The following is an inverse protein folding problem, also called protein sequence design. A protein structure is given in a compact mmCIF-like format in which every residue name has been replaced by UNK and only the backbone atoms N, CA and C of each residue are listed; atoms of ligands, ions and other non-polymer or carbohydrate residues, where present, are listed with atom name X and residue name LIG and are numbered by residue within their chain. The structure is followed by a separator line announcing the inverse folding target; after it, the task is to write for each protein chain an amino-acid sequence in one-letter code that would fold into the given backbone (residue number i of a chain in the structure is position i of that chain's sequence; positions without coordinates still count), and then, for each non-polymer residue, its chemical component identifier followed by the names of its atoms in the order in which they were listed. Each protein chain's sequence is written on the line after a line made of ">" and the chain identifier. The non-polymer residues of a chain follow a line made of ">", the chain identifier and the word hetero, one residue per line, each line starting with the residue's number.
data_IF_417990314001
#
_entry.id   IF_417990314001
#
_cell.length_a   1.000
_cell.length_b   1.000
_cell.length_c   1.000
_cell.angle_alpha   90.00
_cell.angle_beta   90.00
_cell.angle_gamma   90.00
#
_symmetry.space_group_name_H-M   'P 1'
#
loop_
_entity.id
_entity.type
_entity.pdbx_description
1 polymer ?
#
# COMPACT_ATOMS: atom_id res chain seq x y z
N UNK A 1 5.15 5.03 -8.85
CA UNK A 1 4.33 5.10 -9.27
C UNK A 1 4.45 3.99 -10.68
N UNK A 2 3.74 2.62 -9.87
CA UNK A 2 3.54 1.19 -9.98
C UNK A 2 3.11 0.18 -10.91
N UNK A 3 1.98 0.78 -11.52
CA UNK A 3 0.82 0.61 -12.88
C UNK A 3 1.99 0.80 -14.20
N UNK A 4 2.18 2.29 -14.72
CA UNK A 4 2.99 1.56 -15.82
C UNK A 4 4.20 0.85 -16.08
N UNK A 5 5.35 0.82 -14.85
CA UNK A 5 6.15 -0.22 -15.19
C UNK A 5 5.37 -1.49 -15.54
N UNK A 6 4.70 -2.25 -14.85
CA UNK A 6 3.69 -3.27 -14.78
C UNK A 6 3.27 -3.48 -16.46
N UNK A 7 2.68 -2.41 -16.72
CA UNK A 7 2.11 -2.49 -17.98
C UNK A 7 2.62 -2.84 -19.42
N UNK A 8 4.40 -1.63 -18.87
CA UNK A 8 4.75 -1.89 -20.62
C UNK A 8 5.61 -3.34 -20.24
N UNK A 9 5.88 -4.40 -18.95
CA UNK A 9 6.23 -5.36 -18.86
C UNK A 9 4.93 -6.39 -19.27
N UNK A 10 4.19 -6.55 -19.56
CA UNK A 10 3.05 -7.39 -20.21
C UNK A 10 2.59 -6.86 -21.43
N UNK A 11 3.14 -5.82 -21.77
CA UNK A 11 2.85 -5.44 -23.63
C UNK A 11 4.20 -6.36 -24.07
N UNK A 12 4.96 -6.42 -23.76
CA UNK A 12 6.52 -6.99 -23.84
C UNK A 12 6.68 -8.60 -23.68
N UNK A 13 5.48 -9.17 -23.01
CA UNK A 13 5.26 -10.10 -22.23
C UNK A 13 5.49 -11.36 -24.01
N UNK A 14 6.42 -12.55 -24.20
CA UNK A 14 6.25 -13.24 -24.30
C UNK A 14 5.31 -13.99 -24.75
N UNK A 15 4.44 -14.20 -26.05
CA UNK A 15 2.79 -14.60 -26.32
C UNK A 15 2.11 -13.69 -26.44
N UNK A 16 2.34 -12.34 -26.14
CA UNK A 16 1.64 -11.21 -26.11
C UNK A 16 0.79 -11.11 -25.36
N UNK A 17 0.39 -9.39 -25.10
CA UNK A 17 -0.17 -8.77 -24.35
C UNK A 17 -1.65 -9.52 -23.38
N UNK A 18 -1.81 -10.12 -22.59
CA UNK A 18 -2.94 -10.38 -21.83
C UNK A 18 -4.08 -9.53 -21.49
N UNK A 19 -5.00 -9.72 -21.46
CA UNK A 19 -6.32 -8.67 -20.70
C UNK A 19 -5.57 -8.32 -19.60
N UNK A 20 -5.54 -6.94 -19.21
CA UNK A 20 -5.05 -6.31 -17.59
C UNK A 20 -6.04 -5.81 -17.03
N UNK A 21 -6.76 -6.31 -16.20
CA UNK A 21 -7.38 -5.49 -15.65
C UNK A 21 -6.87 -5.01 -13.96
N UNK A 22 -7.32 -3.41 -13.46
CA UNK A 22 -6.64 -2.91 -12.59
C UNK A 22 -7.85 -2.36 -11.46
N UNK A 23 -8.25 -2.83 -10.36
CA UNK A 23 -8.90 -2.33 -9.37
C UNK A 23 -8.30 -1.78 -8.20
N UNK A 24 -8.48 -0.53 -8.16
CA UNK A 24 -7.73 0.92 -7.56
C UNK A 24 -9.30 0.83 -5.58
N UNK A 25 -8.42 0.82 -5.05
CA UNK A 25 -9.46 0.81 -3.87
C UNK A 25 -8.74 2.07 -3.00
N UNK A 26 -9.69 2.80 -2.39
CA UNK A 26 -8.82 4.02 -1.65
C UNK A 26 -9.65 5.00 -0.68
N UNK A 27 -9.62 5.62 0.20
CA UNK A 27 -10.53 6.50 0.90
C UNK A 27 -11.17 7.77 0.04
N UNK A 28 -12.22 8.30 0.45
CA UNK A 28 -13.01 9.79 -0.01
C UNK A 28 -11.92 10.69 0.04
N UNK A 29 -12.44 11.57 -1.11
CA UNK A 29 -11.22 12.74 -0.77
C UNK A 29 -12.16 13.81 0.03
N UNK A 30 -11.44 14.58 0.59
CA UNK A 30 -11.82 15.33 1.31
C UNK A 30 -12.36 16.62 0.38
N UNK A 31 -11.94 16.75 -0.82
CA UNK A 31 -12.58 17.86 -1.71
C UNK A 31 -13.46 17.24 -2.54
N UNK A 32 -14.02 15.98 -2.46
CA UNK A 32 -14.73 15.15 -3.26
C UNK A 32 -14.42 14.95 -4.52
N UNK A 33 -12.74 15.07 -4.81
CA UNK A 33 -12.33 14.94 -6.29
C UNK A 33 -12.26 13.12 -6.25
N UNK A 34 -12.74 12.96 -7.59
CA UNK A 34 -12.67 11.54 -8.25
C UNK A 34 -10.82 11.16 -8.45
N UNK A 35 -9.94 11.05 -7.70
CA UNK A 35 -8.58 10.67 -7.89
C UNK A 35 -8.15 9.39 -8.06
N UNK A 36 -8.97 8.50 -7.82
CA UNK A 36 -9.09 7.16 -8.68
C UNK A 36 -9.33 7.19 -10.39
N UNK A 37 -10.48 8.49 -10.60
CA UNK A 37 -10.77 7.96 -12.10
C UNK A 37 -9.62 9.32 -12.82
N UNK A 38 -9.17 10.09 -12.33
CA UNK A 38 -8.38 10.88 -12.75
C UNK A 38 -6.90 9.50 -13.19
N UNK A 39 -6.49 8.52 -12.34
CA UNK A 39 -5.31 8.13 -12.45
C UNK A 39 -5.88 6.72 -13.55
N UNK A 40 -7.42 6.29 -13.24
CA UNK A 40 -7.53 5.42 -14.33
C UNK A 40 -8.17 6.03 -15.86
N UNK A 41 -8.02 7.10 -15.84
CA UNK A 41 -8.07 7.94 -17.01
C UNK A 41 -6.37 7.68 -17.92
N UNK A 42 -5.48 8.33 -17.05
CA UNK A 42 -4.12 8.02 -17.32
C UNK A 42 -3.76 6.97 -17.73
N UNK A 43 -3.55 5.85 -17.11
CA UNK A 43 -4.00 4.37 -17.55
C UNK A 43 -4.08 3.89 -18.36
N UNK A 44 -5.75 4.64 -19.05
CA UNK A 44 -6.13 3.90 -20.07
C UNK A 44 -5.38 4.81 -21.50
N UNK A 45 -5.08 5.79 -21.31
CA UNK A 45 -3.95 6.04 -22.53
C UNK A 45 -2.82 5.72 -22.47
N UNK A 46 -2.46 5.16 -21.75
CA UNK A 46 -1.03 4.45 -22.01
C UNK A 46 -1.34 2.98 -22.49
N UNK A 47 -2.45 2.34 -21.72
CA UNK A 47 -2.77 1.05 -22.21
C UNK A 47 -2.98 1.05 -23.96
N UNK A 48 -3.54 2.40 -24.20
CA UNK A 48 -3.94 2.24 -25.69
C UNK A 48 -2.69 2.71 -26.82
N UNK A 49 -1.79 3.23 -25.88
CA UNK A 49 -0.03 3.59 -26.49
C UNK A 49 0.56 2.12 -26.50
N UNK A 50 0.42 1.62 -25.71
CA UNK A 50 0.62 -0.03 -25.57
C UNK A 50 0.07 -1.21 -26.11
N UNK A 51 -1.13 -0.82 -26.86
CA UNK A 51 -2.19 -2.11 -27.59
C UNK A 51 -2.09 -2.96 -26.36
N UNK A 52 -2.74 -2.61 -25.45
CA UNK A 52 -3.00 -3.80 -24.36
C UNK A 52 -4.09 -3.40 -24.07
N UNK A 53 -5.30 -4.58 -23.92
CA UNK A 53 -6.52 -4.80 -23.28
C UNK A 53 -6.65 -4.29 -22.01
N UNK A 54 -7.37 -2.93 -21.70
CA UNK A 54 -7.24 -2.97 -20.16
C UNK A 54 -8.43 -2.27 -19.97
N UNK A 55 -8.85 -2.96 -18.49
CA UNK A 55 -10.24 -1.96 -17.64
C UNK A 55 -9.45 -1.53 -16.54
N UNK A 56 -10.02 -0.76 -16.33
CA UNK A 56 -10.24 -0.14 -14.25
C UNK A 56 -11.59 0.18 -14.26
N UNK A 57 -11.41 0.19 -12.57
CA UNK A 57 -12.31 0.20 -11.78
C UNK A 57 -11.78 0.52 -10.26
N UNK A 58 -12.53 1.77 -10.23
CA UNK A 58 -12.30 2.46 -8.67
C UNK A 58 -13.58 1.99 -7.44
N UNK A 59 -13.06 1.80 -6.27
CA UNK A 59 -13.55 1.64 -5.37
C UNK A 59 -13.37 2.49 -4.21
N UNK A 60 -14.37 3.44 -4.23
CA UNK A 60 -13.93 4.07 -2.65
C UNK A 60 -14.71 3.49 -1.22
N UNK A 61 -13.87 3.31 -0.43
CA UNK A 61 -14.46 2.92 0.89
C UNK A 61 -13.22 3.68 2.23
N UNK A 62 -13.96 3.78 2.82
CA UNK A 62 -13.49 4.29 4.15
C UNK A 62 -12.82 3.62 5.13
N UNK A 63 -12.96 2.44 5.28
CA UNK A 63 -12.05 1.14 5.95
C UNK A 63 -12.07 -0.32 4.32
N UNK A 64 -11.11 -0.69 4.89
CA UNK A 64 -10.47 -2.13 3.81
C UNK A 64 -11.67 -3.06 4.20
N UNK A 65 -11.97 -3.19 5.68
CA UNK A 65 -12.81 -3.69 6.47
C UNK A 65 -14.36 -3.37 6.37
N UNK A 66 -14.83 -2.68 5.06
CA UNK A 66 -15.85 -2.62 4.49
C UNK A 66 -16.27 -2.94 3.25
N UNK A 67 -15.11 -3.52 2.30
CA UNK A 67 -15.18 -4.26 1.28
C UNK A 67 -15.94 -6.01 1.14
N UNK A 68 -16.85 -5.99 0.66
CA UNK A 68 -16.48 -7.83 0.03
C UNK A 68 -16.31 -8.14 -0.76
N UNK A 69 -15.75 -9.02 -0.65
CA UNK A 69 -14.94 -10.15 -1.88
C UNK A 69 -15.70 -10.22 -3.37
N UNK A 70 -17.05 -10.16 -3.17
CA UNK A 70 -18.18 -10.03 -4.75
C UNK A 70 -18.27 -8.56 -5.13
N UNK A 71 -17.42 -7.89 -4.10
CA UNK A 71 -18.06 -6.28 -4.64
C UNK A 71 -16.94 -6.02 -6.06
N UNK A 72 -15.60 -6.91 -5.91
CA UNK A 72 -15.00 -6.77 -6.63
C UNK A 72 -14.93 -7.54 -8.47
N UNK A 73 -16.03 -8.15 -8.19
CA UNK A 73 -16.60 -9.03 -9.39
C UNK A 73 -15.33 -9.56 -9.81
N UNK A 74 -14.75 -10.40 -9.30
CA UNK A 74 -13.77 -11.55 -10.37
C UNK A 74 -14.56 -12.24 -10.94
N UNK A 75 -14.09 -12.82 -12.46
CA UNK A 75 -14.52 -14.03 -12.94
C UNK A 75 -13.52 -14.90 -12.74
N UNK A 76 -14.30 -16.47 -12.96
CA UNK A 76 -13.51 -17.70 -12.53
C UNK A 76 -12.21 -17.93 -13.72
N UNK A 77 -12.02 -16.88 -15.23
CA UNK A 77 -11.19 -17.02 -16.11
C UNK A 77 -9.93 -16.22 -15.48
N UNK A 78 -9.64 -15.22 -14.54
CA UNK A 78 -9.02 -14.10 -13.85
C UNK A 78 -8.16 -14.90 -13.41
N UNK A 79 -6.36 -14.36 -13.20
CA UNK A 79 -5.56 -14.52 -12.49
C UNK A 79 -6.17 -13.39 -11.38
N UNK A 80 -5.74 -13.40 -10.46
CA UNK A 80 -6.13 -12.23 -9.41
C UNK A 80 -4.34 -12.33 -8.66
N UNK A 81 -3.97 -10.86 -8.84
CA UNK A 81 -3.04 -11.09 -7.47
C UNK A 81 -3.75 -9.38 -7.16
N UNK A 82 -2.79 -9.12 -5.73
CA UNK A 82 -3.72 -8.68 -4.40
C UNK A 82 -2.13 -8.02 -4.61
N UNK A 83 -2.08 -6.60 -4.39
CA UNK A 83 -1.17 -5.41 -4.09
C UNK A 83 -1.23 -4.43 -3.11
N UNK A 84 -0.86 -4.53 -1.68
CA UNK A 84 -1.20 -3.52 -0.74
C UNK A 84 -0.39 -2.96 -0.27
N UNK A 85 0.27 -1.57 -0.31
CA UNK A 85 0.97 -0.36 0.12
C UNK A 85 0.73 0.52 1.20
N UNK A 86 1.34 0.31 2.05
CA UNK A 86 1.26 1.02 3.60
C UNK A 86 0.06 1.40 3.72
N UNK A 87 -1.44 0.29 4.14
CA UNK A 87 -2.11 0.10 4.04
C UNK A 87 -2.64 -0.81 4.89
N UNK A 88 -2.21 -1.94 5.24
CA UNK A 88 -2.39 -2.75 6.23
C UNK A 88 -2.30 -2.26 7.63
N UNK A 89 -1.58 -1.82 7.91
CA UNK A 89 -0.50 -1.40 9.43
C UNK A 89 -2.03 -0.53 10.19
N UNK A 90 -2.72 0.64 9.05
CA UNK A 90 -4.25 1.05 9.99
C UNK A 90 -5.03 -0.07 10.67
N UNK A 91 -5.03 -1.12 9.85
CA UNK A 91 -5.94 -2.09 10.52
C UNK A 91 -5.64 -2.40 11.86
N UNK A 92 -4.76 -2.09 12.40
CA UNK A 92 -4.09 -2.79 13.58
C UNK A 92 -4.66 -1.97 14.48
N UNK A 93 -5.34 -0.86 14.25
CA UNK A 93 -6.27 -0.03 15.19
C UNK A 93 -7.61 -0.67 15.88
N UNK A 94 -8.00 -1.45 14.97
CA UNK A 94 -9.42 -1.99 15.16
C UNK A 94 -9.17 -3.73 14.86
N UNK A 95 -9.96 -4.10 16.42
CA UNK A 95 -9.52 -5.85 16.70
C UNK A 95 -10.34 -6.18 15.63
N UNK A 96 -9.66 -7.25 15.02
CA UNK A 96 -10.18 -8.09 14.27
C UNK A 96 -10.23 -7.23 12.52
N UNK A 97 -10.00 -5.90 12.52
CA UNK A 97 -10.38 -5.34 10.91
C UNK A 97 -8.95 -6.11 10.28
N UNK A 98 -8.15 -6.17 10.70
CA UNK A 98 -7.22 -7.02 9.73
C UNK A 98 -6.95 -8.34 9.18
N UNK A 99 -7.69 -9.17 10.24
CA UNK A 99 -7.98 -10.70 9.77
C UNK A 99 -9.57 -10.74 8.99
N UNK A 100 -10.00 -9.89 9.16
CA UNK A 100 -10.94 -9.82 8.05
C UNK A 100 -10.68 -9.57 6.39
N UNK A 101 -10.20 -8.33 6.52
CA UNK A 101 -9.43 -7.98 5.46
C UNK A 101 -8.58 -9.47 4.62
N UNK A 102 -7.91 -10.22 5.67
CA UNK A 102 -6.97 -10.67 4.91
C UNK A 102 -7.83 -12.14 4.57
N UNK A 103 -8.92 -12.28 5.29
CA UNK A 103 -10.24 -13.83 5.42
C UNK A 103 -10.74 -13.42 3.82
N UNK A 104 -11.22 -11.86 3.46
CA UNK A 104 -11.76 -11.26 2.04
C UNK A 104 -10.37 -11.71 1.11
N UNK A 105 -8.91 -11.06 1.35
CA UNK A 105 -8.09 -11.09 0.47
C UNK A 105 -8.38 -12.90 -0.07
N UNK A 106 -8.05 -13.50 1.03
CA UNK A 106 -7.94 -15.35 0.54
C UNK A 106 -9.03 -15.70 0.46
N UNK A 107 -10.73 -15.15 0.53
CA UNK A 107 -11.90 -15.72 -0.50
C UNK A 107 -11.44 -14.94 -2.55
N UNK A 108 -11.03 -14.20 -2.58
CA UNK A 108 -10.34 -13.84 -4.03
C UNK A 108 -9.53 -15.12 -4.74
N UNK A 109 -8.59 -16.14 -3.88
CA UNK A 109 -8.01 -16.70 -4.02
C UNK A 109 -7.28 -16.22 -5.15
N UNK A 110 -6.07 -15.26 -4.55
CA UNK A 110 -5.08 -14.94 -5.56
C UNK A 110 -4.14 -15.93 -5.86
N UNK A 111 -3.55 -15.28 -6.88
CA UNK A 111 -2.09 -16.15 -7.34
C UNK A 111 -0.82 -15.24 -6.44
N UNK A 112 -1.20 -14.59 -6.15
CA UNK A 112 -0.51 -13.79 -5.55
C UNK A 112 -0.31 -12.71 -4.53
N UNK A 113 0.12 -12.69 -3.72
CA UNK A 113 -0.35 -11.48 -2.24
C UNK A 113 1.16 -10.44 -2.58
N UNK A 114 0.89 -9.10 -2.76
CA UNK A 114 2.41 -8.29 -2.31
C UNK A 114 1.57 -7.66 -1.42
N UNK A 115 2.90 -7.12 -0.32
CA UNK A 115 2.64 -6.49 1.16
C UNK A 115 3.93 -5.53 1.31
N UNK A 116 3.99 -4.43 1.20
CA UNK A 116 4.99 -3.15 1.54
C UNK A 116 4.22 -2.30 2.44
N UNK A 117 5.07 -2.61 3.26
CA UNK A 117 4.68 -1.98 4.65
C UNK A 117 6.09 -1.49 5.57
N UNK A 118 5.30 -0.10 6.14
CA UNK A 118 7.19 0.15 6.92
C UNK A 118 7.69 -1.04 8.33
N UNK A 119 8.64 -1.48 8.04
CA UNK A 119 9.70 -2.15 9.10
C UNK A 119 9.95 -1.08 10.84
N UNK A 120 8.56 -1.00 11.51
CA UNK A 120 9.24 -0.22 12.83
C UNK A 120 7.71 -1.08 13.66
N UNK A 121 7.97 -0.92 14.94
CA UNK A 121 7.33 -1.75 16.22
C UNK A 121 6.46 -0.28 16.60
N UNK A 122 5.53 0.33 16.11
CA UNK A 122 4.81 1.48 16.23
C UNK A 122 3.70 1.07 17.17
N UNK A 123 3.06 -0.61 17.22
CA UNK A 123 1.96 -0.76 18.07
C UNK A 123 2.48 -1.72 19.00
N UNK A 124 3.05 -1.06 20.16
CA UNK A 124 3.37 -1.10 21.31
C UNK A 124 2.32 -0.51 22.35
N UNK A 125 1.99 -1.04 23.24
CA UNK A 125 1.38 -0.21 24.53
C UNK A 125 1.85 0.19 25.64
N UNK A 126 2.95 0.17 25.27
CA UNK A 126 3.41 1.56 26.56
C UNK A 126 4.39 2.24 25.50
N UNK A 127 3.89 3.80 26.15
CA UNK A 127 3.43 5.21 25.51
C UNK A 127 5.37 5.40 25.02
N UNK A 128 6.41 5.37 26.04
CA UNK A 128 7.65 5.58 26.24
C UNK A 128 8.20 4.83 24.73
N UNK A 129 8.41 3.32 25.17
CA UNK A 129 8.50 2.53 23.90
C UNK A 129 8.09 3.02 22.45
N UNK A 130 7.52 3.32 22.01
CA UNK A 130 6.81 4.15 20.67
C UNK A 130 7.37 4.69 20.67
N UNK A 131 7.55 5.65 21.50
CA UNK A 131 8.23 7.20 21.44
C UNK A 131 9.53 6.64 21.42
N UNK A 132 10.09 6.52 21.57
CA UNK A 132 11.97 5.77 21.78
C UNK A 132 11.64 5.26 20.36
N UNK A 133 11.12 4.27 19.63
CA UNK A 133 10.76 3.66 18.61
C UNK A 133 10.85 4.66 17.13
N UNK A 134 9.80 5.64 17.39
CA UNK A 134 9.26 6.60 16.33
C UNK A 134 10.61 7.41 16.26
N UNK A 135 11.02 7.96 17.18
CA UNK A 135 12.20 8.55 16.90
C UNK A 135 13.43 8.08 16.17
N UNK A 136 13.66 7.13 16.74
CA UNK A 136 15.18 6.32 16.61
C UNK A 136 14.56 5.95 14.70
N UNK A 137 13.01 5.52 14.24
CA UNK A 137 12.88 5.27 12.91
C UNK A 137 12.89 6.33 11.97
N UNK A 138 12.23 7.58 12.68
CA UNK A 138 12.23 8.69 11.91
C UNK A 138 13.23 9.50 11.40
N UNK A 139 13.60 9.40 12.59
CA UNK A 139 15.15 10.33 12.76
C UNK A 139 15.97 9.59 11.13
N UNK A 140 16.09 8.10 11.29
CA UNK A 140 16.56 7.60 10.38
C UNK A 140 15.98 7.81 9.12
N UNK A 141 15.11 7.52 8.57
CA UNK A 141 14.30 8.26 7.59
C UNK A 141 14.63 9.42 6.89
N UNK A 142 14.65 10.81 7.95
CA UNK A 142 15.04 11.90 7.56
C UNK A 142 16.50 12.23 7.24
N UNK A 143 16.99 11.43 7.85
CA UNK A 143 18.28 11.37 7.01
C UNK A 143 18.91 10.67 5.99
N UNK A 144 18.02 9.38 5.75
CA UNK A 144 17.60 8.94 4.10
C UNK A 144 17.60 10.28 3.55
N UNK A 145 16.13 10.99 3.75
CA UNK A 145 15.69 11.59 3.02
C UNK A 145 16.56 13.02 2.40
N UNK A 146 17.41 13.37 3.45
CA UNK A 146 18.64 14.71 3.27
C UNK A 146 19.41 14.04 2.38
N UNK A 147 19.45 12.81 2.52
CA UNK A 147 20.66 12.28 1.78
C UNK A 147 20.39 11.94 0.34
N UNK A 148 19.10 12.02 -0.10
CA UNK A 148 18.24 11.98 -1.55
C UNK A 148 18.52 13.04 -2.56
N UNK A 149 18.96 14.42 -1.80
CA UNK A 149 19.51 15.36 -2.35
C UNK A 149 18.29 16.32 -3.20
N UNK A 150 17.10 16.18 -2.76
CA UNK A 150 16.18 16.73 -2.97
C UNK A 150 16.27 18.20 -2.83
N UNK A 151 15.97 18.95 -3.73
CA UNK A 151 16.15 20.43 -3.39
C UNK A 151 15.84 20.96 -2.36
N UNK A 152 16.22 21.76 -1.69
CA UNK A 152 15.56 22.45 -0.17
C UNK A 152 14.28 23.25 -0.90
N UNK A 153 13.03 22.87 -0.03
CA UNK A 153 12.00 23.13 -0.35
C UNK A 153 10.98 23.19 -1.90
N UNK A 154 11.72 22.30 -2.50
CA UNK A 154 10.49 21.76 -3.57
C UNK A 154 9.54 20.71 -2.58
N UNK A 155 8.41 20.90 -3.90
CA UNK A 155 6.98 20.48 -3.41
C UNK A 155 6.99 18.92 -2.69
N UNK A 156 7.77 17.93 -3.79
CA UNK A 156 8.20 16.59 -3.13
C UNK A 156 8.76 16.59 -1.75
N UNK A 157 9.50 17.21 -1.40
CA UNK A 157 10.32 17.33 0.06
C UNK A 157 8.77 17.97 0.84
N UNK A 158 8.65 18.66 0.77
CA UNK A 158 7.52 19.69 1.83
C UNK A 158 6.54 18.34 1.99
N UNK A 159 6.16 17.67 0.73
CA UNK A 159 4.73 17.17 0.84
C UNK A 159 5.49 15.59 1.31
N UNK A 160 6.63 15.28 1.41
CA UNK A 160 7.24 13.79 2.52
C UNK A 160 7.20 14.50 3.73
N UNK A 161 7.54 15.57 3.96
CA UNK A 161 7.90 16.43 5.34
C UNK A 161 6.17 16.20 6.29
N UNK A 162 5.25 16.55 5.65
CA UNK A 162 4.24 16.84 5.74
C UNK A 162 3.42 15.28 6.07
N UNK A 163 3.64 14.29 5.29
CA UNK A 163 3.01 12.84 5.31
C UNK A 163 3.62 12.52 6.47
N UNK A 164 5.12 12.38 6.37
CA UNK A 164 6.08 12.20 7.52
C UNK A 164 5.30 12.30 8.87
N UNK A 165 4.98 14.04 9.36
CA UNK A 165 4.72 14.41 10.79
C UNK A 165 3.69 14.21 10.58
N UNK A 166 2.65 13.84 9.85
CA UNK A 166 1.26 13.13 10.14
C UNK A 166 1.31 12.03 10.87
N UNK A 167 1.95 11.36 10.46
CA UNK A 167 1.95 9.63 11.20
C UNK A 167 2.73 9.94 12.42
N UNK A 168 4.00 10.68 12.64
CA UNK A 168 4.58 11.04 13.97
C UNK A 168 3.79 11.67 15.17
N UNK A 169 2.72 12.66 14.52
CA UNK A 169 1.80 13.16 15.37
C UNK A 169 0.64 11.89 15.63
N UNK A 170 -0.04 11.29 14.61
CA UNK A 170 -1.10 9.99 15.21
C UNK A 170 0.24 9.08 16.30
N UNK A 171 1.17 8.83 16.07
CA UNK A 171 1.92 7.77 16.90
C UNK A 171 2.10 8.58 18.19
N UNK A 172 2.31 9.37 18.37
CA UNK A 172 2.74 10.20 19.61
C UNK A 172 1.67 10.86 20.39
N UNK A 173 0.88 11.60 19.68
CA UNK A 173 -0.55 12.29 19.91
C UNK A 173 -1.66 11.47 20.43
N UNK A 174 -1.85 10.62 19.49
CA UNK A 174 -3.42 9.99 19.58
C UNK A 174 -3.22 8.22 20.73
N UNK A 175 -4.25 7.85 21.09
CA UNK A 175 -4.52 6.81 21.59
C UNK A 175 -5.46 5.98 21.64
N UNK A 176 -5.76 4.72 22.07
CA UNK A 176 -6.39 3.72 21.77
C UNK A 176 -7.06 3.40 20.49
N UNK A 177 -8.07 3.84 19.80
CA UNK A 177 -8.74 3.51 18.65
C UNK A 177 -8.39 4.49 17.88
N UNK A 178 -8.34 5.96 18.03
CA UNK A 178 -8.37 7.14 17.67
C UNK A 178 -6.59 6.99 16.64
N UNK A 179 -6.18 6.20 17.39
CA UNK A 179 -4.31 6.10 17.00
C UNK A 179 -4.63 5.02 15.99
N UNK A 180 -4.11 5.26 14.23
CA UNK A 180 -4.00 4.42 13.37
C UNK A 180 -2.94 4.17 12.76
N UNK A 181 -1.90 4.94 13.22
CA UNK A 181 -1.02 4.42 12.39
C UNK A 181 0.14 3.48 13.73
N UNK A 182 -0.28 2.28 13.10
CA UNK A 182 0.44 1.50 13.78
C UNK A 182 0.78 0.34 13.28
N UNK A 183 2.41 0.46 13.21
CA UNK A 183 3.13 -0.49 12.17
C UNK A 183 3.57 -1.51 13.26
N UNK A 184 3.70 -2.58 12.59
CA UNK A 184 4.60 -3.86 12.95
C UNK A 184 5.56 -4.38 11.94
N UNK A 185 7.16 -5.23 12.52
CA UNK A 185 8.24 -5.17 11.65
C UNK A 185 8.00 -6.60 11.27
N UNK A 186 8.67 -7.06 10.01
CA UNK A 186 8.44 -8.05 9.09
C UNK A 186 7.99 -9.15 9.94
N UNK A 187 8.73 -9.75 10.88
CA UNK A 187 8.63 -11.03 11.62
C UNK A 187 7.10 -11.51 12.03
N UNK A 188 6.37 -10.24 12.33
CA UNK A 188 4.87 -10.13 12.94
C UNK A 188 3.94 -10.16 11.46
N UNK A 189 4.21 -9.47 10.50
CA UNK A 189 3.81 -9.45 9.14
C UNK A 189 3.74 -10.98 8.76
N UNK A 190 5.41 -12.01 8.82
CA UNK A 190 5.40 -13.24 8.60
C UNK A 190 4.04 -14.02 9.21
N UNK A 191 4.32 -13.76 10.98
CA UNK A 191 3.42 -14.82 11.20
C UNK A 191 1.63 -14.33 11.14
N UNK A 192 1.70 -13.54 11.07
CA UNK A 192 0.27 -13.07 10.56
C UNK A 192 -0.06 -13.85 8.91
N UNK A 193 0.78 -13.50 7.85
CA UNK A 193 0.16 -14.03 7.03
C UNK A 193 0.26 -15.79 6.73
N UNK A 194 1.14 -16.05 7.71
CA UNK A 194 1.42 -17.84 7.51
C UNK A 194 2.67 -17.91 6.84
N UNK A 195 3.11 -19.36 7.17
CA UNK A 195 4.59 -20.27 6.30
C UNK A 195 5.01 -19.94 4.68
N UNK A 196 3.70 -19.30 4.34
CA UNK A 196 4.16 -19.32 3.21
C UNK A 196 4.72 -17.84 2.36
N UNK A 197 5.09 -16.91 3.37
CA UNK A 197 5.51 -15.82 2.93
C UNK A 197 7.19 -15.81 2.42
N UNK A 198 7.30 -16.09 1.20
CA UNK A 198 9.17 -15.41 0.92
C UNK A 198 9.20 -13.63 0.66
N UNK A 199 9.77 -13.43 2.51
CA UNK A 199 10.57 -12.59 2.51
C UNK A 199 11.53 -11.80 1.56
N UNK A 200 11.82 -11.31 0.87
CA UNK A 200 12.68 -10.68 -0.17
C UNK A 200 12.71 -9.43 -0.56
N UNK A 201 13.78 -8.82 0.59
CA UNK A 201 14.06 -7.49 -0.02
C UNK A 201 14.92 -7.64 -1.14
N UNK A 202 15.34 -7.39 -2.31
CA UNK A 202 16.34 -7.47 -2.79
C UNK A 202 17.73 -6.63 -1.90
N UNK A 203 18.66 -6.59 -1.53
CA UNK A 203 19.76 -6.17 -1.50
C UNK A 203 19.94 -5.60 -2.68
N UNK A 204 20.23 -4.18 -3.33
CA UNK A 204 20.78 -3.82 -4.05
C UNK A 204 22.25 -3.33 -3.60
N UNK A 205 22.68 -4.38 -4.13
CA UNK A 205 24.03 -4.81 -4.74
C UNK A 205 24.05 -3.91 -6.30
N UNK A 206 24.71 -2.23 -5.84
CA UNK A 206 24.94 -1.74 -7.15
C UNK A 206 26.11 -2.50 -7.94
N UNK A 207 25.75 -2.67 -9.48
CA UNK A 207 27.31 -2.82 -10.00
C UNK A 207 27.65 -1.17 -10.31
#
# INVERSE_FOLDING_TARGET
>A
MQWPALMQALALRPGGPPAFRLTGIGPPQPDNTDHLQQVSWKLGQLADTLRLEFESRGFVARSLADLEANMLDVTPSEVVAVNSIFELHKLLAQTGALDKVLARVRALQPQIVTIVEQDANHNRLVFVDRFAEALHYYSSLFDSLERCGLPPGSRDQVMSEVYLGRQIFDIVACEGADRVERHEPLTQWTARMGSRVRARAPRLERV
#
